data_IF_959411395433
#
_entry.id   IF_959411395433
#
_cell.length_a   1.000
_cell.length_b   1.000
_cell.length_c   1.000
_cell.angle_alpha   90.00
_cell.angle_beta   90.00
_cell.angle_gamma   90.00
#
_symmetry.space_group_name_H-M   'P 1'
#
loop_
_entity.id
_entity.type
_entity.pdbx_description
1 polymer ?
#
# COMPACT_ATOMS: atom_id res chain seq x y z
N UNK A 1 8.99 -2.47 25.17
CA UNK A 1 7.60 -2.11 24.27
C UNK A 1 7.87 -2.08 22.98
N UNK A 2 6.70 -3.39 22.26
CA UNK A 2 6.96 -3.14 21.01
C UNK A 2 6.55 -2.13 20.14
N UNK A 3 6.66 -0.77 19.48
CA UNK A 3 5.87 0.18 18.53
C UNK A 3 4.99 -0.46 18.10
N UNK A 4 3.29 0.06 17.76
CA UNK A 4 2.26 -0.17 16.92
C UNK A 4 2.78 -0.73 15.51
N UNK A 5 3.77 -0.60 14.88
CA UNK A 5 4.29 -0.86 13.90
C UNK A 5 4.92 -2.27 13.84
N UNK A 6 5.66 -2.62 14.66
CA UNK A 6 6.25 -3.53 15.32
C UNK A 6 5.27 -4.91 15.44
N UNK A 7 4.61 -4.46 16.13
CA UNK A 7 3.04 -5.80 16.45
C UNK A 7 2.62 -6.04 15.05
N UNK A 8 2.49 -4.95 14.11
CA UNK A 8 1.62 -4.72 13.18
C UNK A 8 1.99 -5.59 11.98
N UNK A 9 3.64 -5.68 12.04
CA UNK A 9 4.65 -6.46 11.06
C UNK A 9 4.49 -8.00 11.96
N UNK A 10 4.59 -8.46 12.90
CA UNK A 10 4.69 -9.71 13.71
C UNK A 10 3.37 -10.34 13.31
N UNK A 11 2.31 -9.45 13.44
CA UNK A 11 0.70 -10.05 12.70
C UNK A 11 0.65 -10.76 11.47
N UNK A 12 1.34 -9.44 10.03
CA UNK A 12 1.40 -9.92 8.92
C UNK A 12 2.13 -11.15 8.66
N UNK A 13 3.59 -11.20 9.35
CA UNK A 13 4.10 -12.43 9.32
C UNK A 13 3.41 -13.64 9.80
N UNK A 14 2.58 -13.83 10.82
CA UNK A 14 1.78 -14.48 11.30
C UNK A 14 0.64 -14.67 10.40
N UNK A 15 -0.20 -14.09 9.95
CA UNK A 15 -1.18 -13.98 8.61
C UNK A 15 -0.61 -14.45 7.67
N UNK A 16 1.13 -14.36 7.06
CA UNK A 16 1.59 -15.09 5.81
C UNK A 16 1.56 -16.05 6.06
N UNK A 17 2.38 -16.93 7.27
CA UNK A 17 2.77 -18.09 7.20
C UNK A 17 1.27 -19.05 7.34
N UNK A 18 0.26 -18.66 7.38
CA UNK A 18 -1.26 -19.22 7.39
C UNK A 18 -2.17 -18.76 6.33
N UNK A 19 -1.62 -18.49 4.96
CA UNK A 19 -2.47 -18.93 3.66
C UNK A 19 -2.87 -19.84 3.84
N UNK A 20 -4.03 -19.81 3.64
CA UNK A 20 -4.78 -20.75 3.09
C UNK A 20 -5.53 -21.69 4.05
N UNK A 21 -5.01 -21.71 5.57
CA UNK A 21 -5.87 -22.11 7.01
C UNK A 21 -6.85 -21.01 7.65
N UNK A 22 -6.06 -19.72 6.85
CA UNK A 22 -6.76 -18.48 7.64
C UNK A 22 -8.38 -18.61 7.48
N UNK A 23 -9.51 -18.37 8.14
CA UNK A 23 -11.02 -18.15 7.74
C UNK A 23 -11.31 -17.18 7.52
N UNK A 24 -10.55 -16.00 7.84
CA UNK A 24 -10.74 -14.74 7.89
C UNK A 24 -10.64 -13.96 6.06
N UNK A 25 -11.48 -13.69 6.19
CA UNK A 25 -11.92 -12.87 4.77
C UNK A 25 -11.31 -11.46 4.33
N UNK A 26 -11.69 -10.82 5.64
CA UNK A 26 -11.53 -9.71 5.51
C UNK A 26 -9.86 -8.54 6.86
N UNK A 27 -9.10 -8.84 6.12
CA UNK A 27 -8.22 -7.76 7.23
C UNK A 27 -7.76 -6.82 7.07
N UNK A 28 -7.60 -5.72 8.46
CA UNK A 28 -7.14 -4.34 8.18
C UNK A 28 -5.36 -4.44 8.62
N UNK A 29 -4.94 -3.64 8.32
CA UNK A 29 -3.34 -3.39 8.77
C UNK A 29 -3.14 -2.11 8.57
N UNK A 30 -2.99 -1.75 9.81
CA UNK A 30 -2.46 0.02 10.11
C UNK A 30 -1.22 0.23 11.01
N UNK A 31 -0.35 0.69 10.34
CA UNK A 31 0.86 0.98 10.81
C UNK A 31 1.67 -0.18 10.06
N UNK A 32 1.50 -0.83 9.42
CA UNK A 32 2.75 -2.22 9.25
C UNK A 32 3.96 -1.60 9.08
N UNK A 33 3.66 -0.37 7.94
CA UNK A 33 4.95 0.06 7.04
C UNK A 33 5.46 1.08 7.88
N UNK A 34 5.66 1.43 9.23
CA UNK A 34 5.92 2.70 10.32
C UNK A 34 7.48 2.30 10.04
N UNK A 35 8.52 3.29 9.74
CA UNK A 35 10.05 3.26 9.63
C UNK A 35 10.52 2.24 8.61
N UNK A 36 9.88 1.98 7.81
CA UNK A 36 10.19 1.24 6.50
C UNK A 36 10.51 2.51 5.24
N UNK A 37 11.68 1.93 4.16
CA UNK A 37 11.76 2.42 3.34
C UNK A 37 11.91 1.72 1.80
N UNK A 38 12.46 2.19 0.55
CA UNK A 38 12.72 1.60 -0.41
C UNK A 38 12.45 0.16 -0.63
N UNK A 39 13.48 -0.77 -0.84
CA UNK A 39 12.98 -2.19 -1.07
C UNK A 39 12.12 -2.56 -0.20
N UNK A 40 12.34 -2.68 1.23
CA UNK A 40 11.42 -3.27 1.95
C UNK A 40 9.90 -2.94 1.96
N UNK A 41 9.77 -1.91 1.79
CA UNK A 41 8.33 -1.23 1.85
C UNK A 41 8.02 -1.81 0.22
N UNK A 42 9.12 -1.81 -0.81
CA UNK A 42 8.38 -2.57 -1.57
C UNK A 42 7.95 -4.34 -1.44
N UNK A 43 8.72 -4.80 -1.06
CA UNK A 43 8.39 -6.29 -0.21
C UNK A 43 7.33 -6.45 0.35
N UNK A 44 6.83 -5.74 1.28
CA UNK A 44 5.50 -5.18 2.19
C UNK A 44 4.64 -5.41 1.58
N UNK A 45 4.19 -3.96 0.56
CA UNK A 45 3.37 -3.90 -0.63
C UNK A 45 2.95 -5.48 -1.43
N UNK A 46 4.15 -6.42 -2.06
CA UNK A 46 4.23 -7.51 -2.55
C UNK A 46 3.71 -8.74 -1.73
N UNK A 47 4.13 -8.64 -0.18
CA UNK A 47 3.60 -9.77 0.67
C UNK A 47 2.08 -9.47 0.69
N UNK A 48 1.34 -7.88 1.03
CA UNK A 48 0.24 -7.70 0.91
C UNK A 48 -0.65 -8.49 0.15
N UNK A 49 -0.14 -7.97 -1.40
CA UNK A 49 -0.90 -8.54 -2.67
C UNK A 49 -1.30 -9.84 -2.72
N UNK A 50 0.36 -10.80 -2.16
CA UNK A 50 -0.21 -12.34 -2.09
C UNK A 50 -1.46 -12.13 -0.70
N UNK A 51 -1.44 -11.95 0.14
CA UNK A 51 -2.55 -12.28 1.35
C UNK A 51 -3.69 -11.89 0.79
N UNK A 52 -3.86 -10.75 -0.46
CA UNK A 52 -5.42 -10.71 -0.57
C UNK A 52 -5.65 -12.01 -1.61
N UNK A 53 -4.81 -12.88 -2.28
CA UNK A 53 -5.34 -13.92 -3.32
C UNK A 53 -6.61 -14.30 -2.49
N UNK A 54 -7.83 -14.31 -2.79
CA UNK A 54 -8.85 -15.44 -2.21
C UNK A 54 -9.34 -14.21 -1.21
N UNK A 55 -9.09 -13.41 -0.75
CA UNK A 55 -9.63 -12.48 0.61
C UNK A 55 -9.33 -11.09 0.04
N UNK A 56 -10.06 -10.27 1.40
CA UNK A 56 -10.08 -8.81 1.07
C UNK A 56 -8.34 -8.41 2.27
N UNK A 57 -7.51 -7.19 1.74
CA UNK A 57 -6.51 -7.03 2.72
C UNK A 57 -7.03 -5.96 2.17
N UNK A 58 -7.45 -4.60 3.82
CA UNK A 58 -6.99 -2.93 3.45
C UNK A 58 -5.88 -2.68 4.35
N UNK A 59 -5.33 -2.17 3.77
CA UNK A 59 -4.02 -1.47 4.28
C UNK A 59 -3.95 0.16 4.07
N UNK A 60 -3.79 0.95 5.70
CA UNK A 60 -3.85 2.24 5.48
C UNK A 60 -2.15 2.33 5.36
N UNK A 61 -1.38 3.09 4.49
CA UNK A 61 -0.30 3.67 4.22
C UNK A 61 -0.08 4.86 4.10
N UNK A 62 1.44 5.57 4.41
CA UNK A 62 1.58 6.91 3.68
C UNK A 62 2.59 6.37 2.31
N UNK A 63 3.20 5.24 2.15
CA UNK A 63 4.31 4.94 1.46
C UNK A 63 4.11 4.59 0.29
N UNK A 64 4.54 5.32 -1.08
CA UNK A 64 3.96 5.28 -2.23
C UNK A 64 4.34 3.80 -3.14
N UNK A 65 5.73 3.06 -1.86
CA UNK A 65 5.63 1.16 -2.65
C UNK A 65 4.70 0.37 -2.13
N UNK A 66 3.96 0.73 -0.61
CA UNK A 66 2.22 -0.02 -0.66
C UNK A 66 1.30 0.24 -1.50
N UNK A 67 1.02 1.44 -1.92
CA UNK A 67 0.34 1.46 -2.81
C UNK A 67 0.09 1.50 -3.44
N UNK A 68 1.27 1.44 -4.19
CA UNK A 68 1.57 1.16 -5.99
C UNK A 68 1.15 -0.46 -5.76
N UNK A 69 1.46 -1.37 -5.01
CA UNK A 69 1.20 -2.90 -4.87
C UNK A 69 -0.43 -3.15 -4.56
N UNK A 70 -1.18 -2.28 -4.25
CA UNK A 70 -2.66 -2.63 -3.64
C UNK A 70 -3.45 -2.56 -5.04
N UNK A 71 -4.31 -3.14 -5.27
CA UNK A 71 -5.09 -3.75 -6.77
C UNK A 71 -6.17 -2.36 -6.88
N UNK A 72 -6.46 -1.80 -5.41
CA UNK A 72 -7.66 -0.20 -5.57
C UNK A 72 -6.71 0.58 -4.58
N UNK A 73 -6.97 2.14 -4.89
CA UNK A 73 -6.22 2.96 -4.32
C UNK A 73 -7.37 3.68 -3.65
N UNK A 74 -7.42 4.01 -2.33
CA UNK A 74 -8.40 5.09 -1.95
C UNK A 74 -7.27 6.44 -1.58
N UNK A 75 -7.57 7.24 -1.88
CA UNK A 75 -6.96 8.74 -1.32
C UNK A 75 -7.89 9.36 -0.01
N UNK A 76 -7.71 9.57 1.11
CA UNK A 76 -8.48 10.01 2.55
C UNK A 76 -7.35 11.52 2.24
N UNK A 77 -7.88 12.19 2.53
CA UNK A 77 -7.94 13.64 2.95
C UNK A 77 -8.73 14.82 3.67
N UNK A 78 -7.65 15.37 4.14
CA UNK A 78 -8.82 16.39 5.19
C UNK A 78 -9.44 17.87 4.06
N UNK A 79 -10.21 17.94 3.89
CA UNK A 79 -11.07 19.47 3.29
C UNK A 79 -11.83 20.09 4.16
N UNK A 80 -11.55 21.41 4.44
CA UNK A 80 -12.28 22.51 5.26
C UNK A 80 -13.02 23.20 4.35
N UNK A 81 -14.25 23.23 4.49
CA UNK A 81 -15.51 23.98 4.27
C UNK A 81 -16.22 24.70 5.31
N UNK A 82 -16.68 26.13 5.42
CA UNK A 82 -17.13 26.27 6.28
C UNK A 82 -16.97 26.92 7.69
N UNK A 83 -15.24 26.58 7.53
CA UNK A 83 -14.86 26.48 9.35
C UNK A 83 -15.02 25.01 9.53
N UNK A 84 -15.32 23.94 9.15
CA UNK A 84 -15.28 22.69 9.57
C UNK A 84 -14.36 22.10 8.50
N UNK A 85 -13.60 20.81 9.48
CA UNK A 85 -12.92 19.88 8.68
C UNK A 85 -13.95 18.67 8.93
N UNK A 86 -13.83 18.52 7.06
CA UNK A 86 -13.83 16.99 7.12
C UNK A 86 -12.90 15.89 6.46
N UNK A 87 -13.29 14.79 6.31
CA UNK A 87 -12.48 13.61 5.62
C UNK A 87 -13.31 13.21 4.53
N UNK A 88 -12.15 13.38 3.52
CA UNK A 88 -12.94 12.31 2.34
C UNK A 88 -12.22 11.58 2.04
N UNK A 89 -12.62 10.30 0.97
CA UNK A 89 -11.79 9.23 0.29
C UNK A 89 -12.64 8.88 -0.60
N UNK A 90 -11.68 8.68 -1.37
CA UNK A 90 -11.87 9.13 -2.61
C UNK A 90 -11.22 7.70 -3.73
N UNK A 91 -11.70 7.01 -4.05
CA UNK A 91 -11.10 6.32 -5.16
C UNK A 91 -10.13 6.69 -6.04
N UNK A 92 -8.93 5.96 -6.29
CA UNK A 92 -8.35 6.70 -7.77
C UNK A 92 -7.69 5.98 -8.87
N UNK A 93 -7.85 5.75 -9.87
CA UNK A 93 -7.39 5.24 -10.98
C UNK A 93 -6.74 5.80 -11.83
N UNK A 94 -6.52 5.17 -13.31
CA UNK A 94 -5.42 5.63 -14.03
C UNK A 94 -4.94 6.70 -13.71
N UNK A 95 -5.25 8.53 -14.37
CA UNK A 95 -4.05 9.66 -13.96
C UNK A 95 -4.04 10.02 -12.84
N UNK A 96 -5.11 9.87 -12.13
CA UNK A 96 -5.34 10.71 -10.58
C UNK A 96 -4.56 9.20 -9.62
N UNK A 97 -4.17 8.51 -9.66
CA UNK A 97 -3.53 7.49 -9.07
C UNK A 97 -1.88 7.60 -9.24
N UNK A 98 -1.92 7.69 -10.55
CA UNK A 98 -0.10 8.57 -10.78
C UNK A 98 0.12 9.36 -10.30
N UNK A 99 -0.64 10.57 -10.10
CA UNK A 99 -0.49 11.91 -9.93
C UNK A 99 0.02 11.53 -8.11
N UNK A 100 -1.11 10.77 -7.63
CA UNK A 100 -0.84 10.79 -6.52
C UNK A 100 0.26 10.09 -5.79
N UNK A 101 0.48 9.02 -6.63
CA UNK A 101 2.01 7.78 -5.81
C UNK A 101 2.72 9.19 -6.65
N UNK A 102 3.05 10.19 -7.75
CA UNK A 102 3.82 11.17 -7.92
C UNK A 102 4.23 11.80 -6.39
N UNK A 103 2.65 12.17 -5.57
CA UNK A 103 3.22 13.19 -4.88
C UNK A 103 3.70 12.66 -3.49
N UNK A 104 3.32 11.03 -3.32
CA UNK A 104 4.00 10.17 -2.17
C UNK A 104 5.29 9.88 -2.20
N UNK A 105 6.12 9.96 -3.65
CA UNK A 105 7.25 10.02 -4.15
C UNK A 105 7.63 11.42 -3.75
N UNK A 106 7.49 11.92 -3.15
CA UNK A 106 8.06 13.76 -2.67
C UNK A 106 8.21 14.43 -4.20
N UNK A 107 7.57 13.86 -5.61
CA UNK A 107 7.36 14.44 -6.40
C UNK A 107 5.99 15.83 -6.75
N UNK A 108 6.36 16.22 -7.96
CA UNK A 108 5.44 17.45 -8.10
C UNK A 108 4.95 16.27 -9.14
N UNK A 109 3.53 17.35 -10.09
CA UNK A 109 3.34 16.04 -11.22
C UNK A 109 4.18 16.64 -12.59
N UNK A 110 5.72 16.83 -12.19
CA UNK A 110 6.40 16.71 -13.71
C UNK A 110 6.67 15.43 -14.29
N UNK A 111 6.37 15.42 -15.58
CA UNK A 111 6.78 14.09 -16.40
C UNK A 111 7.75 13.40 -16.02
N UNK A 112 9.24 13.54 -15.35
CA UNK A 112 9.69 12.62 -14.79
C UNK A 112 9.45 12.23 -13.38
N UNK A 113 8.55 13.11 -12.78
CA UNK A 113 8.14 12.44 -11.27
C UNK A 113 6.67 11.65 -11.67
N UNK A 114 6.09 11.67 -13.20
CA UNK A 114 4.79 10.36 -13.10
C UNK A 114 5.53 9.44 -14.25
N UNK A 115 6.59 9.88 -14.69
CA UNK A 115 7.17 8.45 -14.81
C UNK A 115 8.03 7.95 -14.20
N UNK A 116 8.09 8.18 -13.03
CA UNK A 116 8.92 6.98 -11.86
C UNK A 116 7.82 6.27 -11.14
N UNK A 117 6.72 7.62 -11.26
CA UNK A 117 5.55 6.47 -10.87
C UNK A 117 4.44 5.91 -10.96
N UNK A 118 4.94 5.39 -12.36
CA UNK A 118 4.52 4.28 -13.79
C UNK A 118 5.57 2.86 -13.49
N UNK A 119 6.72 3.64 -13.48
CA UNK A 119 8.00 2.49 -12.95
C UNK A 119 7.59 2.01 -11.67
N UNK A 120 7.48 2.61 -10.80
CA UNK A 120 6.96 1.88 -9.80
C UNK A 120 5.80 1.06 -9.19
N UNK A 121 4.81 1.60 -10.05
CA UNK A 121 3.57 0.75 -10.22
C UNK A 121 3.53 -0.30 -11.22
N UNK A 122 4.46 -0.71 -12.05
CA UNK A 122 4.32 -1.46 -13.05
C UNK A 122 5.46 -2.42 -11.96
N UNK A 123 6.52 -2.36 -11.18
CA UNK A 123 7.51 -2.63 -10.03
C UNK A 123 6.43 -3.64 -8.88
N UNK A 124 5.61 -2.78 -8.85
CA UNK A 124 4.99 -2.96 -7.48
C UNK A 124 4.18 -4.53 -8.01
N UNK A 125 3.37 -4.25 -9.06
CA UNK A 125 2.29 -5.18 -9.88
C UNK A 125 2.74 -5.96 -10.31
N UNK A 126 4.06 -6.85 -10.53
CA UNK A 126 4.98 -7.58 -10.92
C UNK A 126 4.91 -8.69 -10.23
N UNK A 127 3.96 -10.04 -10.41
CA UNK A 127 4.43 -11.15 -9.85
C UNK A 127 5.82 -11.48 -9.68
N UNK A 128 6.28 -11.97 -8.64
CA UNK A 128 7.58 -12.30 -8.43
C UNK A 128 7.65 -13.76 -9.11
N UNK A 129 8.66 -13.61 -10.50
CA UNK A 129 8.82 -15.07 -11.35
C UNK A 129 9.48 -16.18 -9.75
N UNK A 130 8.47 -16.82 -9.84
CA UNK A 130 8.63 -18.22 -8.91
C UNK A 130 9.64 -19.11 -9.44
N UNK A 131 11.11 -18.61 -8.77
CA UNK A 131 12.08 -19.56 -8.97
C UNK A 131 11.79 -21.07 -8.18
N UNK A 132 11.10 -21.63 -8.80
CA UNK A 132 11.21 -23.04 -8.68
C UNK A 132 12.54 -23.94 -8.75
N UNK A 133 13.04 -24.14 -7.64
CA UNK A 133 14.03 -24.31 -7.21
C UNK A 133 14.07 -26.22 -6.54
#
# INVERSE_FOLDING_TARGET
>A
IASGGALSRVLLAVKAAMIGSDPVLTTVFDEVDTGLGGSTALALGRLLRRLAVGRQVIVVSHLPQVAAAADHHIHVRKIVEDGRTYSRAEPLDGTARLAQLAELLGGDRSDEALAHARTLLRTAQETPVSVVG
#
